data_IF_376810780530
#
_entry.id   IF_376810780530
#
_cell.length_a   1.000
_cell.length_b   1.000
_cell.length_c   1.000
_cell.angle_alpha   90.00
_cell.angle_beta   90.00
_cell.angle_gamma   90.00
#
_symmetry.space_group_name_H-M   'P 1'
#
loop_
_entity.id
_entity.type
_entity.pdbx_description
1 polymer ?
#
# COMPACT_ATOMS: atom_id res chain seq x y z
N UNK A 1 -24.40 14.89 17.97
CA UNK A 1 -24.27 16.07 17.17
C UNK A 1 -23.38 15.91 15.89
N UNK A 2 -22.71 16.98 16.12
CA UNK A 2 -21.22 16.97 14.40
C UNK A 2 -20.75 15.86 14.08
N UNK A 3 -20.04 14.90 15.91
CA UNK A 3 -19.31 13.96 15.43
C UNK A 3 -20.55 12.40 15.12
N UNK A 4 -20.85 12.87 15.38
CA UNK A 4 -22.30 11.18 14.43
C UNK A 4 -22.91 11.57 12.99
N UNK A 5 -22.95 12.59 12.87
CA UNK A 5 -23.15 13.23 11.23
C UNK A 5 -22.27 12.64 10.24
N UNK A 6 -20.74 13.19 10.95
CA UNK A 6 -19.47 12.63 10.20
C UNK A 6 -18.88 11.35 9.68
N UNK A 7 -19.50 10.53 11.41
CA UNK A 7 -19.20 8.90 11.39
C UNK A 7 -20.11 8.37 10.12
N UNK A 8 -21.98 9.01 10.08
CA UNK A 8 -22.97 8.51 9.00
C UNK A 8 -22.03 8.77 7.59
N UNK A 9 -21.67 9.82 7.49
CA UNK A 9 -21.00 10.34 6.17
C UNK A 9 -20.08 10.02 5.68
N UNK A 10 -18.69 8.97 6.45
CA UNK A 10 -17.73 7.94 6.25
C UNK A 10 -18.25 7.11 5.88
N UNK A 11 -18.99 6.34 6.91
CA UNK A 11 -19.76 5.29 6.09
C UNK A 11 -20.36 5.31 4.99
N UNK A 12 -21.63 5.86 4.87
CA UNK A 12 -22.03 6.01 3.59
C UNK A 12 -20.80 6.23 2.27
N UNK A 13 -19.54 6.97 2.34
CA UNK A 13 -18.50 7.44 1.32
C UNK A 13 -18.06 5.48 1.56
N UNK A 14 -17.45 5.18 2.62
CA UNK A 14 -17.03 4.13 2.58
C UNK A 14 -17.75 2.76 1.79
N UNK A 15 -19.31 2.84 1.80
CA UNK A 15 -20.19 1.76 1.16
C UNK A 15 -20.00 1.96 -0.06
N UNK A 16 -19.67 3.37 -0.71
CA UNK A 16 -19.64 4.41 -2.25
C UNK A 16 -18.50 3.57 -2.59
N UNK A 17 -17.18 2.77 -2.07
CA UNK A 17 -16.22 2.78 -2.18
C UNK A 17 -14.95 4.53 -2.49
N UNK A 18 -15.46 5.43 -2.05
CA UNK A 18 -14.67 6.52 -1.71
C UNK A 18 -13.84 7.08 -0.31
N UNK A 19 -12.71 5.90 -0.59
CA UNK A 19 -11.74 5.99 0.55
C UNK A 19 -10.89 7.47 0.61
N UNK A 20 -10.92 8.06 -0.30
CA UNK A 20 -10.26 9.19 0.09
C UNK A 20 -10.85 10.42 0.78
N UNK A 21 -12.65 10.52 0.38
CA UNK A 21 -13.63 11.28 1.54
C UNK A 21 -13.70 10.36 2.54
N UNK A 22 -13.92 9.11 3.23
CA UNK A 22 -13.88 8.50 4.32
C UNK A 22 -12.29 9.20 5.28
N UNK A 23 -11.37 9.79 4.24
CA UNK A 23 -10.18 9.59 5.39
C UNK A 23 -10.04 11.11 5.44
N UNK A 24 -10.18 12.14 4.71
CA UNK A 24 -10.49 13.28 5.14
C UNK A 24 -12.10 13.96 6.08
N UNK A 25 -13.33 12.95 5.90
CA UNK A 25 -14.02 13.26 6.77
C UNK A 25 -13.55 12.92 8.76
N UNK A 26 -13.12 11.57 8.46
CA UNK A 26 -11.99 11.08 9.70
C UNK A 26 -11.26 12.04 10.38
N UNK A 27 -10.00 12.60 9.30
CA UNK A 27 -8.80 13.75 9.58
C UNK A 27 -9.73 15.08 10.10
N UNK A 28 -10.95 15.39 9.32
CA UNK A 28 -11.37 16.51 9.89
C UNK A 28 -12.36 16.95 11.48
N UNK A 29 -12.74 15.57 11.47
CA UNK A 29 -13.69 15.43 12.96
C UNK A 29 -13.22 14.86 13.75
N UNK A 30 -12.30 13.48 13.90
CA UNK A 30 -11.67 13.16 14.21
C UNK A 30 -10.14 12.87 14.52
N UNK A 31 -10.05 14.06 14.56
CA UNK A 31 -7.85 13.99 14.15
C UNK A 31 -7.08 14.04 15.27
N UNK A 32 -8.04 14.83 16.21
CA UNK A 32 -7.22 14.07 17.98
C UNK A 32 -7.44 12.87 18.50
N UNK A 33 -8.46 12.22 17.93
CA UNK A 33 -9.02 10.70 18.22
C UNK A 33 -7.93 9.62 17.39
N UNK A 34 -7.21 10.08 16.23
CA UNK A 34 -6.40 9.28 15.47
C UNK A 34 -5.01 9.71 16.04
N UNK A 35 -4.67 10.37 16.87
CA UNK A 35 -3.05 10.70 17.63
C UNK A 35 -3.52 9.61 18.78
N UNK A 36 -4.75 9.96 19.55
CA UNK A 36 -4.47 9.02 20.86
C UNK A 36 -5.62 7.99 20.92
N UNK A 37 -5.13 6.83 21.69
CA UNK A 37 -6.46 6.05 21.95
C UNK A 37 -7.40 6.22 22.35
N UNK A 38 -8.63 6.57 22.36
CA UNK A 38 -9.98 7.47 22.82
C UNK A 38 -10.90 6.14 23.20
N UNK A 39 -11.18 6.22 24.44
CA UNK A 39 -12.48 5.76 24.94
C UNK A 39 -13.81 6.01 24.20
N UNK A 40 -15.08 4.89 24.07
CA UNK A 40 -16.12 5.50 23.29
C UNK A 40 -15.92 5.79 22.17
N UNK A 41 -15.25 5.39 21.34
CA UNK A 41 -15.38 5.25 19.63
C UNK A 41 -16.46 3.90 19.53
N UNK A 42 -17.38 4.05 18.00
CA UNK A 42 -17.61 2.85 17.83
C UNK A 42 -16.64 1.51 17.38
N UNK A 43 -17.10 0.49 17.63
CA UNK A 43 -16.09 -1.14 17.35
C UNK A 43 -15.66 -0.64 15.64
N UNK A 44 -16.38 -0.04 14.79
CA UNK A 44 -16.16 -0.11 13.81
C UNK A 44 -15.43 1.11 12.99
N UNK A 45 -15.03 2.16 13.75
CA UNK A 45 -14.33 3.46 13.61
C UNK A 45 -12.85 2.77 13.03
N UNK A 46 -12.08 1.77 13.59
CA UNK A 46 -10.79 1.71 12.94
C UNK A 46 -10.63 1.19 11.80
N UNK A 47 -11.74 0.26 11.81
CA UNK A 47 -11.90 -0.35 10.37
C UNK A 47 -12.26 0.63 9.22
N UNK A 48 -12.96 1.78 9.16
CA UNK A 48 -13.29 2.67 8.87
C UNK A 48 -11.82 3.98 8.26
N UNK A 49 -11.21 3.74 9.44
CA UNK A 49 -9.32 4.03 9.37
C UNK A 49 -8.95 3.90 8.33
N UNK A 50 -8.40 1.95 8.76
CA UNK A 50 -7.99 1.75 7.91
C UNK A 50 -8.45 0.41 6.94
N UNK A 51 -9.18 0.85 6.02
CA UNK A 51 -10.28 -0.09 5.11
C UNK A 51 -9.39 -1.21 4.80
N UNK A 52 -9.91 -1.73 3.81
CA UNK A 52 -9.27 -3.40 3.26
C UNK A 52 -10.25 -3.15 2.10
N UNK A 53 -9.83 -2.68 1.26
CA UNK A 53 -10.77 -2.73 -0.11
C UNK A 53 -10.38 -3.72 -0.97
N UNK A 54 -10.80 -4.63 -1.85
CA UNK A 54 -9.97 -5.50 -2.53
C UNK A 54 -9.25 -6.62 -2.19
N UNK A 55 -9.68 -6.94 -0.40
CA UNK A 55 -8.52 -7.78 0.06
C UNK A 55 -8.71 -9.11 -0.25
N UNK A 56 -9.64 -9.68 -0.75
CA UNK A 56 -9.67 -10.71 -1.47
C UNK A 56 -8.75 -10.81 -2.13
N UNK A 57 -8.90 -9.80 -3.21
CA UNK A 57 -7.96 -9.74 -4.33
C UNK A 57 -6.24 -9.62 -4.07
N UNK A 58 -6.00 -9.33 -3.29
CA UNK A 58 -4.91 -8.78 -2.64
C UNK A 58 -4.50 -10.41 -1.78
N UNK A 59 -5.41 -11.28 -1.25
CA UNK A 59 -4.97 -12.28 -0.49
C UNK A 59 -4.57 -13.52 -1.15
N UNK A 60 -5.56 -13.64 -2.21
CA UNK A 60 -5.50 -14.65 -3.44
C UNK A 60 -3.99 -14.20 -4.26
N UNK A 61 -3.98 -12.82 -4.35
CA UNK A 61 -2.51 -12.46 -5.31
C UNK A 61 -1.04 -12.80 -4.60
N UNK A 62 -1.29 -12.83 -3.08
CA UNK A 62 -0.29 -12.54 -2.16
C UNK A 62 -0.04 -13.91 -2.23
N UNK A 63 -1.02 -14.88 -1.53
CA UNK A 63 -0.58 -16.53 -1.63
C UNK A 63 -0.26 -17.03 -2.91
N UNK A 64 -0.56 -16.51 -4.62
CA UNK A 64 0.23 -16.96 -5.78
C UNK A 64 1.32 -16.83 -5.65
N UNK A 65 1.85 -15.06 -4.99
CA UNK A 65 3.22 -15.07 -5.66
C UNK A 65 4.48 -15.46 -4.19
N UNK A 66 2.98 -15.51 -3.41
CA UNK A 66 4.10 -15.50 -1.94
C UNK A 66 4.84 -14.10 -1.51
N UNK A 67 3.68 -13.31 -1.71
CA UNK A 67 3.57 -11.50 -1.33
C UNK A 67 3.25 -11.71 -0.07
N UNK A 68 3.31 -10.33 0.91
CA UNK A 68 3.13 -9.84 2.27
C UNK A 68 1.79 -8.94 2.22
N UNK A 69 0.63 -9.78 2.41
CA UNK A 69 -0.91 -8.97 1.99
C UNK A 69 -1.55 -8.04 2.76
N UNK A 70 -0.70 -7.66 4.19
CA UNK A 70 -0.77 -6.41 4.76
C UNK A 70 0.44 -5.10 4.13
N UNK A 71 1.47 -5.77 3.58
CA UNK A 71 2.72 -4.82 3.09
C UNK A 71 1.67 -3.84 1.92
N UNK A 72 1.19 -5.13 1.04
CA UNK A 72 0.37 -4.71 -0.27
C UNK A 72 -0.79 -3.40 0.28
N UNK A 73 -1.55 -3.77 1.14
CA UNK A 73 -2.66 -3.10 1.45
C UNK A 73 -1.98 -1.79 2.15
N UNK A 74 -1.10 -2.03 2.77
CA UNK A 74 -0.17 -0.57 3.07
C UNK A 74 0.66 0.54 2.20
N UNK A 75 1.01 -0.17 1.42
CA UNK A 75 1.35 0.26 -0.15
C UNK A 75 0.30 1.21 -0.69
N UNK A 76 -0.73 0.25 -1.09
CA UNK A 76 -2.39 0.95 -1.73
C UNK A 76 -2.45 1.92 -0.62
N UNK A 77 -3.16 2.18 0.72
CA UNK A 77 -3.40 3.35 1.04
C UNK A 77 -2.10 4.30 0.69
N UNK A 78 -0.77 4.47 0.95
CA UNK A 78 -0.01 5.31 0.44
C UNK A 78 -0.13 5.55 -0.43
N UNK A 79 0.55 4.64 -1.57
CA UNK A 79 0.37 4.82 -3.41
C UNK A 79 -0.97 6.17 -3.82
N UNK A 80 -2.18 5.17 -3.72
CA UNK A 80 -3.56 6.12 -3.88
C UNK A 80 -4.16 6.19 -3.07
N UNK A 81 -4.24 5.95 -2.06
CA UNK A 81 -5.29 5.95 -1.01
C UNK A 81 -6.50 5.28 -1.71
N UNK A 82 -6.29 3.68 -2.48
CA UNK A 82 -6.96 2.72 -2.46
C UNK A 82 -7.82 3.38 -3.94
N UNK A 83 -7.28 4.40 -4.69
CA UNK A 83 -7.96 4.84 -5.91
C UNK A 83 -7.14 4.34 -7.34
N UNK A 84 -8.47 3.46 -7.98
CA UNK A 84 -8.05 2.47 -8.78
C UNK A 84 -7.40 3.11 -10.26
N UNK A 85 -7.82 4.41 -10.58
CA UNK A 85 -8.10 5.40 -11.62
C UNK A 85 -6.40 6.44 -10.92
N UNK A 86 -5.88 6.43 -9.97
CA UNK A 86 -4.58 7.34 -9.35
C UNK A 86 -3.93 7.55 -10.48
N UNK A 87 -3.20 8.27 -10.64
CA UNK A 87 -2.14 8.89 -11.85
C UNK A 87 -1.11 9.96 -10.95
N UNK A 88 0.11 9.17 -11.08
CA UNK A 88 1.13 10.09 -10.88
C UNK A 88 1.66 11.20 -11.91
N UNK A 89 2.40 12.17 -11.48
CA UNK A 89 2.95 13.31 -12.38
C UNK A 89 4.21 12.52 -13.36
N UNK A 90 4.69 11.20 -12.98
CA UNK A 90 5.69 10.23 -13.50
C UNK A 90 5.33 8.81 -14.80
N UNK A 91 3.72 9.53 -14.44
CA UNK A 91 3.24 8.12 -15.02
C UNK A 91 3.16 6.39 -14.42
N UNK A 92 3.35 6.54 -13.31
CA UNK A 92 2.52 5.59 -12.15
C UNK A 92 0.70 5.35 -12.37
N UNK A 93 0.51 4.23 -12.33
CA UNK A 93 -0.70 4.36 -12.51
C UNK A 93 -1.66 3.21 -11.46
N UNK A 94 -2.62 3.76 -11.17
CA UNK A 94 -3.85 2.12 -10.27
C UNK A 94 -3.07 2.61 -8.70
N UNK A 95 -3.92 1.26 -8.11
CA UNK A 95 -4.13 0.74 -7.25
C UNK A 95 -2.76 1.34 -5.73
N UNK A 96 -1.36 0.56 -6.91
CA UNK A 96 -0.13 0.15 -6.21
C UNK A 96 0.81 1.41 -6.90
N UNK A 97 0.50 2.32 -7.69
CA UNK A 97 1.08 3.25 -8.59
C UNK A 97 2.18 2.50 -9.34
N UNK A 98 2.30 1.42 -10.62
CA UNK A 98 2.82 0.42 -10.87
C UNK A 98 2.82 1.37 -12.33
N UNK A 99 4.27 1.52 -12.64
CA UNK A 99 4.71 2.18 -14.20
C UNK A 99 4.73 0.79 -15.01
N UNK A 100 4.15 1.50 -16.12
CA UNK A 100 4.42 1.05 -17.73
C UNK A 100 5.00 -0.29 -17.65
N UNK A 101 5.98 0.27 -17.28
CA UNK A 101 7.54 -0.46 -18.23
C UNK A 101 7.78 -1.77 -17.07
N UNK A 102 7.32 -1.66 -15.72
CA UNK A 102 7.49 -2.56 -14.73
C UNK A 102 6.82 -3.31 -14.59
N UNK A 103 4.98 -2.92 -15.70
CA UNK A 103 4.07 -3.96 -15.61
C UNK A 103 4.49 -4.75 -16.81
N UNK A 104 4.99 -4.24 -18.10
CA UNK A 104 5.59 -5.10 -18.70
C UNK A 104 6.68 -6.14 -18.61
N UNK A 105 7.16 -5.53 -17.64
CA UNK A 105 8.52 -6.82 -17.10
C UNK A 105 7.87 -8.06 -16.68
N UNK A 106 6.86 -7.85 -15.94
CA UNK A 106 6.57 -8.50 -14.49
C UNK A 106 4.92 -9.24 -14.85
N UNK A 107 3.88 -9.17 -16.26
CA UNK A 107 2.66 -9.37 -16.38
C UNK A 107 2.64 -10.81 -16.71
N UNK A 108 3.74 -11.03 -17.55
CA UNK A 108 3.75 -13.08 -17.30
C UNK A 108 3.87 -13.83 -16.59
N UNK A 109 4.64 -13.41 -15.51
CA UNK A 109 5.12 -13.70 -14.12
C UNK A 109 3.99 -13.90 -13.27
N UNK A 110 2.84 -12.15 -13.43
CA UNK A 110 1.83 -12.29 -12.71
C UNK A 110 0.93 -12.99 -12.91
N UNK A 111 0.98 -13.78 -13.58
CA UNK A 111 -0.23 -14.68 -14.22
C UNK A 111 -1.36 -13.99 -15.34
N UNK A 112 -1.10 -12.50 -15.66
CA UNK A 112 -2.11 -11.00 -15.68
C UNK A 112 -1.45 -10.72 -17.78
N UNK A 113 -0.48 -11.71 -18.09
CA UNK A 113 0.29 -11.08 -19.47
C UNK A 113 -0.99 -11.64 -20.58
N UNK A 114 -2.15 -12.50 -20.52
CA UNK A 114 -3.07 -12.98 -21.20
C UNK A 114 -4.27 -11.82 -21.63
N UNK A 115 -4.18 -10.83 -20.44
CA UNK A 115 -5.05 -9.34 -20.57
C UNK A 115 -4.48 -8.49 -20.85
N UNK A 116 -3.15 -8.41 -21.39
CA UNK A 116 -2.15 -7.20 -21.98
C UNK A 116 -2.02 -7.60 -23.26
N UNK A 117 -3.33 -8.15 -24.50
CA UNK A 117 -3.17 -8.94 -25.82
C UNK A 117 -3.28 -7.60 -26.81
N UNK A 118 -3.74 -6.11 -26.35
CA UNK A 118 -3.52 -5.00 -26.92
C UNK A 118 -2.63 -4.14 -26.19
N UNK A 119 -1.23 -4.53 -25.26
CA UNK A 119 -0.51 -3.61 -24.50
C UNK A 119 -1.22 -3.24 -23.85
N UNK A 120 -0.35 -2.48 -22.87
CA UNK A 120 -0.13 -1.71 -21.29
C UNK A 120 -0.58 -0.56 -22.06
N UNK A 121 -1.71 -0.08 -21.07
CA UNK A 121 -2.47 0.51 -21.09
C UNK A 121 -2.72 1.69 -19.71
N UNK A 122 -3.04 2.76 -19.47
CA UNK A 122 -3.78 3.28 -18.27
C UNK A 122 -5.17 2.46 -18.23
N UNK A 123 -5.92 2.05 -19.01
CA UNK A 123 -7.54 1.27 -18.50
C UNK A 123 -7.14 0.05 -18.04
N UNK A 124 -5.81 -0.82 -19.00
CA UNK A 124 -5.31 -2.58 -17.98
C UNK A 124 -4.64 -1.93 -16.87
N UNK A 125 -3.97 -0.96 -16.75
CA UNK A 125 -3.32 -0.63 -15.24
C UNK A 125 -4.08 -0.13 -14.04
N UNK A 126 -5.37 0.84 -14.44
CA UNK A 126 -6.63 0.72 -13.38
C UNK A 126 -7.32 -0.39 -13.11
N UNK A 127 -7.38 -1.81 -13.81
CA UNK A 127 -8.13 -2.53 -13.48
C UNK A 127 -7.41 -3.20 -12.25
N UNK A 128 -8.40 -3.36 -10.85
CA UNK A 128 -7.82 -3.67 -9.88
C UNK A 128 -6.81 -4.81 -9.55
N UNK A 129 -7.54 -5.87 -10.41
CA UNK A 129 -6.86 -7.63 -10.60
C UNK A 129 -5.53 -7.59 -11.09
N UNK A 130 -5.10 -7.30 -12.04
CA UNK A 130 -4.30 -6.90 -12.81
C UNK A 130 -3.02 -5.94 -12.24
N UNK A 131 -3.33 -4.96 -11.44
CA UNK A 131 -2.72 -3.88 -10.93
C UNK A 131 -1.76 -4.48 -9.61
N UNK A 132 -3.24 -5.23 -8.33
CA UNK A 132 -2.63 -6.05 -7.53
C UNK A 132 -1.81 -7.40 -7.85
N UNK A 133 -2.38 -8.26 -8.65
CA UNK A 133 -1.03 -8.90 -9.27
C UNK A 133 -0.07 -8.73 -9.84
N UNK A 134 0.16 -8.15 -10.43
CA UNK A 134 1.62 -7.54 -10.66
C UNK A 134 2.40 -6.85 -9.52
N UNK A 135 1.38 -5.91 -8.52
CA UNK A 135 2.37 -5.43 -7.60
C UNK A 135 2.71 -6.39 -6.63
N UNK A 136 1.80 -7.76 -6.74
CA UNK A 136 2.60 -9.17 -5.54
C UNK A 136 3.25 -9.60 -6.42
N UNK A 137 3.80 -9.66 -7.38
CA UNK A 137 4.59 -10.11 -8.04
C UNK A 137 6.13 -9.69 -7.68
N UNK A 138 5.72 -8.45 -7.96
CA UNK A 138 6.87 -7.23 -7.81
C UNK A 138 7.54 -7.40 -6.19
N UNK A 139 6.23 -7.79 -5.20
CA UNK A 139 6.62 -7.79 -3.73
C UNK A 139 7.37 -8.92 -3.35
N UNK A 140 6.72 -10.29 -4.27
CA UNK A 140 7.80 -11.16 -3.61
C UNK A 140 8.71 -11.54 -4.59
N UNK A 141 9.35 -10.50 -5.64
CA UNK A 141 10.95 -10.17 -6.02
C UNK A 141 11.78 -9.54 -5.37
N UNK A 142 11.11 -8.18 -4.69
CA UNK A 142 11.83 -7.45 -3.76
C UNK A 142 12.07 -8.76 -2.55
N UNK A 143 10.97 -9.42 -1.97
CA UNK A 143 11.15 -9.97 -0.60
C UNK A 143 12.05 -11.04 -1.09
N UNK A 144 12.47 -11.70 -2.25
CA UNK A 144 13.51 -12.60 -2.65
C UNK A 144 15.15 -12.25 -2.44
N UNK A 145 14.63 -10.84 -3.27
CA UNK A 145 15.88 -9.88 -3.29
C UNK A 145 16.46 -9.56 -2.03
N UNK A 146 15.78 -8.98 -1.16
CA UNK A 146 16.12 -8.49 -0.11
C UNK A 146 16.25 -9.62 1.22
N UNK A 147 16.13 -11.25 1.11
CA UNK A 147 16.22 -12.17 1.66
C UNK A 147 15.46 -11.96 3.16
N UNK A 148 13.90 -11.43 2.41
CA UNK A 148 12.63 -11.52 3.59
C UNK A 148 12.70 -10.28 3.88
N UNK A 149 13.55 -9.03 4.14
CA UNK A 149 13.98 -8.25 4.96
C UNK A 149 13.00 -6.72 4.22
N UNK A 150 11.63 -6.54 5.20
CA UNK A 150 10.88 -6.04 4.85
C UNK A 150 10.69 -4.06 4.44
N UNK A 151 11.99 -4.22 5.09
CA UNK A 151 12.49 -2.39 5.20
C UNK A 151 12.92 -2.14 3.45
N UNK A 152 13.97 -2.38 3.18
CA UNK A 152 14.84 -2.67 1.88
C UNK A 152 13.22 -2.74 0.79
N UNK A 153 12.59 -3.58 0.81
CA UNK A 153 11.33 -4.09 -0.22
C UNK A 153 10.45 -2.52 0.30
N UNK A 154 10.08 -1.92 1.52
CA UNK A 154 9.54 -0.71 1.25
C UNK A 154 9.76 0.14 0.42
N UNK A 155 11.33 0.59 0.85
CA UNK A 155 12.40 1.63 -0.13
C UNK A 155 12.40 1.42 -1.26
N UNK A 156 12.26 0.20 -1.73
CA UNK A 156 12.69 0.16 -3.50
C UNK A 156 11.18 0.33 -4.15
N UNK A 157 10.12 0.09 -3.43
CA UNK A 157 8.76 0.68 -3.81
C UNK A 157 8.58 1.98 -4.74
N UNK A 158 9.34 3.50 -3.89
CA UNK A 158 9.43 4.32 -3.92
C UNK A 158 11.15 4.84 -4.91
N UNK A 159 12.00 4.31 -4.43
CA UNK A 159 13.67 4.59 -5.11
C UNK A 159 14.12 3.66 -6.06
N UNK A 160 13.53 2.66 -6.42
CA UNK A 160 13.86 1.48 -7.22
C UNK A 160 15.05 0.61 -6.53
N UNK A 161 14.89 -0.94 -6.69
CA UNK A 161 15.89 -1.60 -6.13
C UNK A 161 17.00 -1.58 -6.42
N UNK A 162 17.68 -1.19 -7.24
CA UNK A 162 18.99 -1.19 -7.06
C UNK A 162 19.87 -0.10 -6.60
N UNK A 163 18.98 1.25 -5.91
CA UNK A 163 19.39 2.01 -5.61
C UNK A 163 19.30 1.65 -3.85
N UNK A 164 18.36 0.82 -3.63
CA UNK A 164 17.94 0.40 -2.21
C UNK A 164 19.24 -0.60 -2.30
N UNK A 165 19.31 -1.79 -2.88
CA UNK A 165 20.48 -2.29 -2.80
C UNK A 165 21.73 -2.19 -2.32
N UNK A 166 22.42 -0.79 -3.35
CA UNK A 166 23.50 -0.28 -2.36
C UNK A 166 23.31 0.25 -1.20
N UNK A 167 22.15 0.66 -0.40
CA UNK A 167 22.07 1.35 1.03
C UNK A 167 21.99 0.34 1.94
N UNK A 168 20.97 -0.84 1.30
CA UNK A 168 20.81 -2.06 2.33
C UNK A 168 22.49 -2.32 2.50
N UNK A 169 22.99 -2.66 1.72
CA UNK A 169 24.54 -3.27 1.83
C UNK A 169 25.28 -2.32 2.58
N UNK A 170 25.40 -1.07 2.90
CA UNK A 170 26.08 -0.31 3.89
C UNK A 170 25.91 -0.60 5.52
N UNK A 171 24.78 -0.80 5.38
CA UNK A 171 23.16 -0.75 6.81
C UNK A 171 22.66 -2.29 7.33
N UNK A 172 22.57 -3.33 6.49
CA UNK A 172 22.13 -4.77 6.94
C UNK A 172 22.34 -5.07 7.94
N UNK A 173 23.87 -4.63 8.88
CA UNK A 173 23.83 -4.54 9.90
C UNK A 173 23.93 -4.01 10.89
N UNK A 174 22.96 -3.25 10.72
CA UNK A 174 22.65 -2.23 11.59
C UNK A 174 21.10 -2.65 12.16
N UNK A 175 20.49 -1.59 13.42
CA UNK A 175 19.36 -2.00 13.74
C UNK A 175 18.29 -0.92 12.45
N UNK A 176 17.11 -2.16 12.48
CA UNK A 176 15.95 -1.56 11.68
C UNK A 176 15.85 -0.20 11.29
N UNK A 177 15.64 0.45 12.63
CA UNK A 177 15.04 2.35 12.89
C UNK A 177 16.61 2.83 11.70
N UNK A 178 17.63 2.61 11.93
CA UNK A 178 18.82 2.92 11.49
C UNK A 178 18.97 3.14 9.85
N UNK A 179 18.66 1.84 9.34
CA UNK A 179 18.09 1.54 7.94
C UNK A 179 17.42 3.28 6.96
N UNK A 180 16.17 2.96 7.82
CA UNK A 180 15.52 3.90 7.53
C UNK A 180 15.75 5.68 7.74
N UNK A 181 16.58 5.68 8.49
CA UNK A 181 16.94 7.30 8.87
C UNK A 181 18.25 7.21 7.88
N UNK A 182 18.90 6.59 7.67
CA UNK A 182 20.07 6.72 6.77
C UNK A 182 19.43 6.73 5.03
N UNK A 183 18.81 6.31 4.73
CA UNK A 183 17.87 6.32 3.06
C UNK A 183 18.51 7.98 2.71
N UNK A 184 19.19 8.60 1.82
CA UNK A 184 19.58 9.56 1.54
C UNK A 184 18.30 10.45 0.84
N UNK A 185 17.28 9.99 0.15
CA UNK A 185 16.34 10.61 -0.02
C UNK A 185 15.20 11.04 0.63
N UNK A 186 14.87 11.99 0.78
CA UNK A 186 13.85 12.80 2.07
C UNK A 186 12.68 11.91 1.69
N UNK A 187 11.84 11.57 0.38
CA UNK A 187 10.97 11.52 0.08
C UNK A 187 10.99 10.05 0.43
N UNK A 188 11.72 9.17 0.22
CA UNK A 188 11.80 7.63 0.49
C UNK A 188 11.65 7.44 1.78
N UNK A 189 12.39 8.36 2.74
CA UNK A 189 12.44 8.46 3.69
C UNK A 189 11.32 8.17 4.73
N UNK A 190 10.34 9.27 4.50
CA UNK A 190 8.87 9.48 4.41
C UNK A 190 8.05 8.55 4.07
N UNK A 191 8.22 8.00 3.02
CA UNK A 191 7.40 6.89 2.29
C UNK A 191 7.78 5.91 2.76
N UNK A 192 8.95 5.53 3.54
CA UNK A 192 9.34 4.06 4.20
C UNK A 192 8.08 4.33 5.70
N UNK A 193 8.40 5.78 6.56
CA UNK A 193 7.96 5.60 7.46
C UNK A 193 6.24 5.28 7.48
N UNK A 194 5.91 6.32 6.64
CA UNK A 194 3.71 6.00 6.39
C UNK A 194 3.95 4.78 6.34
N UNK A 195 4.50 4.06 5.29
CA UNK A 195 4.15 2.45 4.90
C UNK A 195 3.91 1.69 6.20
N UNK A 196 5.22 1.92 7.09
CA UNK A 196 5.64 1.16 8.33
C UNK A 196 4.66 1.33 9.20
N UNK A 197 3.97 2.62 9.43
CA UNK A 197 2.92 2.86 10.46
C UNK A 197 2.01 2.73 9.83
N UNK A 198 1.37 2.58 8.55
CA UNK A 198 0.14 1.90 7.97
C UNK A 198 0.06 0.39 8.65
N UNK A 199 1.06 -0.40 8.13
CA UNK A 199 1.14 -1.93 8.31
C UNK A 199 1.15 -2.31 9.45
N UNK A 200 2.18 -1.28 11.10
CA UNK A 200 1.14 -1.69 11.90
C UNK A 200 0.05 -1.23 12.83
N UNK A 201 -0.90 -0.53 11.88
CA UNK A 201 -1.50 0.08 12.20
C UNK A 201 -2.42 -1.15 11.47
N UNK A 202 -2.73 -1.62 10.67
CA UNK A 202 -3.21 -2.86 10.09
C UNK A 202 -3.68 -4.03 10.78
N UNK A 203 -2.26 -4.25 11.31
CA UNK A 203 -2.05 -5.41 12.52
C UNK A 203 -2.53 -5.29 13.35
N UNK A 204 -2.22 -4.34 13.98
CA UNK A 204 -3.22 -4.09 15.47
C UNK A 204 -4.78 -3.74 15.62
N UNK A 205 -5.65 -3.24 13.89
CA UNK A 205 -7.06 -3.26 13.90
C UNK A 205 -7.52 -4.74 13.92
N UNK A 206 -6.61 -5.59 12.85
CA UNK A 206 -7.04 -7.10 11.82
C UNK A 206 -6.22 -8.21 12.70
N UNK A 207 -4.96 -7.97 13.24
CA UNK A 207 -4.75 -8.75 13.72
C UNK A 207 -3.99 -9.44 12.89
N UNK A 208 -2.34 -9.74 12.96
CA UNK A 208 -1.72 -10.28 11.56
C UNK A 208 -1.92 -12.02 11.62
N UNK A 209 -2.20 -11.36 10.21
CA UNK A 209 -2.28 -12.84 9.27
C UNK A 209 -1.90 -14.21 9.88
N UNK A 210 -1.79 -15.29 10.34
CA UNK A 210 -1.31 -16.69 10.39
C UNK A 210 -0.97 -16.87 9.32
#
# INVERSE_FOLDING_TARGET
GDRGLALLAARASAAGSQYASVTQILVNHFGTYLQRPAQGLPPDFWTLVYPRPFWQTVIDAAGEHGANPVLLVALMRRESRFDPEARSPVGAIGLLQIMPYTAEALAERAGVGHILTNGINDAVLANPQVNIAISARLNADLLQLFEGEILPVIASYNAGEDRVAEWWAGTRHLRDDFFVDSIPYSETRRFAREVIANQAAYDRVYGTPN
#
